data_IF_557160416009
#
_entry.id   IF_557160416009
#
_cell.length_a   1.000
_cell.length_b   1.000
_cell.length_c   1.000
_cell.angle_alpha   90.00
_cell.angle_beta   90.00
_cell.angle_gamma   90.00
#
_symmetry.space_group_name_H-M   'P 1'
#
loop_
_entity.id
_entity.type
_entity.pdbx_description
1 polymer ?
#
# COMPACT_ATOMS: atom_id res chain seq x y z
N UNK A 1 19.51 -8.45 -18.94
CA UNK A 1 19.23 -8.81 -17.89
C UNK A 1 20.67 -8.36 -17.45
N UNK A 2 21.08 -8.38 -16.17
CA UNK A 2 22.21 -7.71 -15.36
C UNK A 2 23.09 -9.05 -15.17
N UNK A 3 24.53 -8.85 -15.04
CA UNK A 3 24.70 -10.76 -14.78
C UNK A 3 24.94 -10.58 -13.72
N UNK A 4 25.40 -9.51 -12.33
CA UNK A 4 25.75 -9.55 -11.22
C UNK A 4 24.32 -9.95 -10.65
N UNK A 5 23.62 -9.56 -11.01
CA UNK A 5 21.79 -10.42 -10.47
C UNK A 5 21.62 -11.30 -10.79
N UNK A 6 22.09 -11.98 -12.17
CA UNK A 6 21.67 -13.05 -12.83
C UNK A 6 22.63 -14.01 -11.56
N UNK A 7 24.10 -13.73 -11.71
CA UNK A 7 24.76 -14.93 -11.03
C UNK A 7 24.55 -15.08 -9.42
N UNK A 8 23.94 -14.03 -8.40
CA UNK A 8 23.35 -13.71 -7.34
C UNK A 8 22.36 -14.34 -6.78
N UNK A 9 21.50 -14.94 -8.13
CA UNK A 9 20.10 -15.54 -8.22
C UNK A 9 20.71 -17.15 -8.26
N UNK A 10 21.29 -17.26 -9.03
CA UNK A 10 22.60 -18.65 -9.40
C UNK A 10 23.01 -19.22 -7.99
N UNK A 11 23.40 -18.49 -7.57
CA UNK A 11 24.55 -18.76 -6.01
C UNK A 11 23.66 -19.21 -5.25
N UNK A 12 22.39 -18.38 -5.08
CA UNK A 12 21.72 -18.54 -3.88
C UNK A 12 20.26 -19.93 -3.99
N UNK A 13 20.45 -20.07 -5.14
CA UNK A 13 19.48 -21.29 -5.71
C UNK A 13 20.74 -22.65 -5.31
N UNK A 14 21.76 -22.74 -5.34
CA UNK A 14 22.94 -23.75 -4.65
C UNK A 14 22.23 -23.53 -3.52
N UNK A 15 22.28 -22.70 -2.67
CA UNK A 15 22.29 -22.74 -1.33
C UNK A 15 20.91 -23.40 -0.45
N UNK A 16 20.07 -22.62 -0.95
CA UNK A 16 18.68 -22.98 -0.89
C UNK A 16 17.44 -22.09 -1.82
N UNK A 17 16.40 -23.08 -2.37
CA UNK A 17 14.94 -21.79 -3.25
C UNK A 17 14.18 -21.22 -1.61
N UNK A 18 13.94 -22.05 -1.29
CA UNK A 18 12.54 -22.11 -0.14
C UNK A 18 12.77 -23.43 0.93
N UNK A 19 12.11 -22.37 2.05
CA UNK A 19 12.40 -22.77 3.04
C UNK A 19 10.88 -22.96 4.57
N UNK A 20 9.62 -22.13 3.71
CA UNK A 20 8.67 -21.55 4.30
C UNK A 20 9.23 -20.02 5.26
N UNK A 21 7.62 -19.89 5.68
CA UNK A 21 7.53 -18.92 7.22
C UNK A 21 8.28 -19.18 8.59
N UNK A 22 8.40 -20.93 8.96
CA UNK A 22 8.69 -21.54 10.01
C UNK A 22 10.47 -20.90 10.36
N UNK A 23 11.10 -20.69 9.45
CA UNK A 23 12.35 -20.74 9.60
C UNK A 23 12.81 -19.50 9.12
N UNK A 24 13.57 -18.94 9.95
CA UNK A 24 14.54 -17.36 9.78
C UNK A 24 15.55 -17.91 8.60
N UNK A 25 15.59 -16.98 7.58
CA UNK A 25 16.71 -17.33 6.33
C UNK A 25 17.90 -16.16 6.48
N UNK A 26 19.14 -15.89 6.03
CA UNK A 26 19.70 -14.48 5.92
C UNK A 26 19.24 -13.83 4.95
N UNK A 27 18.88 -14.38 3.80
CA UNK A 27 18.31 -13.35 2.33
C UNK A 27 17.46 -12.28 3.28
N UNK A 28 16.32 -13.16 4.15
CA UNK A 28 15.06 -12.59 4.42
C UNK A 28 15.49 -11.63 5.28
N UNK A 29 16.37 -12.08 6.28
CA UNK A 29 16.62 -11.04 7.39
C UNK A 29 17.58 -9.80 6.83
N UNK A 30 18.96 -10.00 5.57
CA UNK A 30 19.42 -9.09 5.48
C UNK A 30 18.43 -7.90 4.80
N UNK A 31 17.42 -8.26 3.92
CA UNK A 31 16.77 -7.47 3.00
C UNK A 31 15.91 -6.70 4.13
N UNK A 32 15.31 -7.52 5.07
CA UNK A 32 14.46 -6.39 5.92
C UNK A 32 14.99 -5.98 6.74
N UNK A 33 16.74 -6.27 7.21
CA UNK A 33 17.06 -4.82 8.13
C UNK A 33 17.74 -3.73 6.92
N UNK A 34 17.83 -4.08 5.70
CA UNK A 34 17.99 -2.57 4.56
C UNK A 34 16.99 -2.27 4.52
N UNK A 35 15.89 -2.69 4.24
CA UNK A 35 14.72 -1.55 4.41
C UNK A 35 14.40 -1.23 5.56
N UNK A 36 14.40 -1.24 6.56
CA UNK A 36 13.95 -1.02 7.82
C UNK A 36 15.04 0.40 7.92
N UNK A 37 16.63 -0.31 8.00
CA UNK A 37 17.69 0.85 7.81
C UNK A 37 17.48 2.12 7.03
N UNK A 38 16.63 2.15 5.88
CA UNK A 38 16.41 3.04 4.99
C UNK A 38 15.24 3.90 4.73
N UNK A 39 14.30 3.11 5.15
CA UNK A 39 12.80 3.71 5.15
C UNK A 39 12.76 4.30 6.39
N UNK A 40 13.45 4.16 7.31
CA UNK A 40 12.78 4.13 8.79
C UNK A 40 11.96 3.67 9.55
N UNK A 41 11.45 2.57 8.81
CA UNK A 41 10.09 1.56 9.43
C UNK A 41 10.76 0.50 9.86
N UNK A 42 10.21 0.39 11.28
CA UNK A 42 10.27 -1.05 12.34
C UNK A 42 10.50 -2.00 11.83
N UNK A 43 9.37 -2.74 11.04
CA UNK A 43 9.19 -4.26 10.52
C UNK A 43 9.01 -4.08 9.04
N UNK A 44 9.11 -5.23 8.87
CA UNK A 44 8.91 -5.68 7.06
C UNK A 44 8.33 -7.20 7.19
N UNK A 45 6.89 -7.44 6.16
CA UNK A 45 6.02 -8.15 6.18
C UNK A 45 6.33 -8.44 4.29
N UNK A 46 7.22 -9.54 3.93
CA UNK A 46 7.22 -10.40 2.51
C UNK A 46 6.05 -10.45 2.43
N UNK A 47 5.41 -10.67 1.05
CA UNK A 47 4.46 -11.48 0.13
C UNK A 47 4.66 -11.40 -0.99
N UNK A 48 4.16 -12.31 -1.91
CA UNK A 48 4.31 -12.86 -3.47
C UNK A 48 4.12 -11.40 -4.25
N UNK A 49 2.76 -10.65 -3.72
CA UNK A 49 2.28 -9.78 -5.12
C UNK A 49 2.33 -8.47 -4.39
N UNK A 50 1.78 -7.17 -5.09
CA UNK A 50 1.32 -6.24 -4.41
C UNK A 50 0.29 -6.49 -3.98
N UNK A 51 -0.42 -7.31 -4.44
CA UNK A 51 -2.11 -7.40 -3.62
C UNK A 51 -2.06 -7.74 -2.90
N UNK A 52 -0.99 -8.93 -2.40
CA UNK A 52 -1.47 -9.08 -1.43
C UNK A 52 -0.64 -8.65 0.24
N UNK A 53 0.64 -7.62 -0.44
CA UNK A 53 0.64 -6.84 -0.09
C UNK A 53 0.01 -5.77 0.71
N UNK A 54 -0.54 -4.80 0.20
CA UNK A 54 -2.04 -4.30 -0.07
C UNK A 54 -3.01 -5.38 1.04
N UNK A 55 -3.26 -6.10 0.87
CA UNK A 55 -4.37 -7.16 1.91
C UNK A 55 -3.79 -6.83 2.97
N UNK A 56 -2.51 -7.45 3.32
CA UNK A 56 -1.52 -6.92 4.77
C UNK A 56 -2.07 -5.16 5.30
N UNK A 57 -1.45 -4.36 4.45
CA UNK A 57 -1.50 -3.30 4.59
C UNK A 57 -3.14 -3.00 5.59
N UNK A 58 -4.43 -3.19 4.42
CA UNK A 58 -5.31 -2.58 5.16
C UNK A 58 -6.06 -3.37 6.22
N UNK A 59 -5.55 -4.73 6.57
CA UNK A 59 -5.57 -5.39 7.35
C UNK A 59 -5.47 -5.01 8.73
N UNK A 60 -4.27 -4.50 8.16
CA UNK A 60 -2.96 -3.79 9.84
C UNK A 60 -3.88 -2.60 10.22
N UNK A 61 -4.20 -1.73 9.63
CA UNK A 61 -5.34 -0.33 9.08
C UNK A 61 -6.59 -0.66 10.20
N UNK A 62 -7.21 -1.68 9.28
CA UNK A 62 -8.57 -1.89 10.14
C UNK A 62 -8.75 -2.81 11.37
N UNK A 63 -7.44 -3.39 11.72
CA UNK A 63 -7.09 -3.97 13.17
C UNK A 63 -6.77 -2.57 14.06
N UNK A 64 -5.78 -1.99 13.25
CA UNK A 64 -5.26 -0.53 14.07
C UNK A 64 -6.95 -0.17 14.78
N UNK A 65 -7.81 0.44 13.81
CA UNK A 65 -8.39 1.28 13.71
C UNK A 65 -9.71 0.13 14.86
N UNK A 66 -10.15 -1.17 15.22
CA UNK A 66 -10.64 -1.39 15.63
C UNK A 66 -10.04 -1.88 16.93
N UNK A 67 -8.70 -1.67 17.15
CA UNK A 67 -8.12 -1.38 18.67
C UNK A 67 -8.14 -0.58 19.30
N UNK A 68 -8.10 1.13 18.55
CA UNK A 68 -8.12 1.93 19.28
C UNK A 68 -8.93 2.92 19.11
N UNK A 69 -9.89 2.74 17.92
CA UNK A 69 -11.03 3.52 17.71
C UNK A 69 -12.73 3.04 18.20
N UNK A 70 -12.35 1.65 17.74
CA UNK A 70 -13.98 0.63 18.17
C UNK A 70 -13.66 -0.11 16.88
N UNK A 71 -14.40 -0.94 16.43
CA UNK A 71 -15.01 -2.05 15.65
C UNK A 71 -15.84 -1.47 14.52
N UNK A 72 -16.34 -0.69 14.36
CA UNK A 72 -16.96 0.19 13.27
C UNK A 72 -15.94 1.48 12.26
N UNK A 73 -14.85 1.57 12.80
CA UNK A 73 -13.83 2.24 12.21
C UNK A 73 -12.57 1.29 11.39
N UNK A 74 -13.53 0.84 9.98
CA UNK A 74 -12.92 0.15 9.43
C UNK A 74 -12.66 0.63 7.91
N UNK A 75 -13.30 1.86 7.77
CA UNK A 75 -13.15 2.74 6.52
C UNK A 75 -11.58 3.06 6.07
N UNK A 76 -11.17 2.72 4.83
CA UNK A 76 -10.29 3.40 4.25
C UNK A 76 -10.49 4.55 2.54
N UNK A 77 -10.11 5.18 3.26
CA UNK A 77 -10.23 6.18 1.75
C UNK A 77 -9.09 6.02 0.87
N UNK A 78 -9.37 5.88 -0.59
CA UNK A 78 -8.64 5.79 -1.30
C UNK A 78 -8.69 6.89 -2.40
N UNK A 79 -8.29 6.40 -3.66
CA UNK A 79 -8.68 7.69 -4.85
C UNK A 79 -9.11 7.42 -5.98
N UNK A 80 -10.05 7.51 -6.41
CA UNK A 80 -10.47 7.46 -7.98
C UNK A 80 -9.37 7.44 -8.87
N UNK A 81 -9.01 6.27 -9.84
CA UNK A 81 -8.35 6.01 -10.88
C UNK A 81 -7.10 5.23 -10.03
N UNK A 82 -7.14 5.08 -9.04
CA UNK A 82 -6.39 4.02 -8.53
C UNK A 82 -6.14 2.57 -8.62
N UNK A 83 -5.21 1.74 -8.46
CA UNK A 83 -4.84 0.68 -8.37
C UNK A 83 -3.84 -0.01 -7.41
N UNK A 84 -4.99 -0.88 -6.84
CA UNK A 84 -3.81 -1.71 -5.53
C UNK A 84 -4.33 -2.70 -5.94
N UNK A 85 -4.73 -3.57 -6.80
CA UNK A 85 -4.74 -5.63 -6.84
C UNK A 85 -5.99 -5.16 -7.15
N UNK A 86 -6.07 -7.26 -7.59
CA UNK A 86 -7.34 -7.87 -7.92
C UNK A 86 -7.75 -8.67 -6.89
N UNK A 87 -7.51 -9.05 -5.67
CA UNK A 87 -8.41 -10.08 -5.33
C UNK A 87 -9.24 -9.42 -4.50
N UNK A 88 -10.39 -10.12 -3.93
CA UNK A 88 -11.69 -8.82 -3.32
C UNK A 88 -11.66 -8.02 -2.61
N UNK A 89 -10.59 -7.87 -1.79
CA UNK A 89 -10.52 -6.55 -0.94
C UNK A 89 -9.60 -4.99 -1.41
N UNK A 90 -8.44 -5.88 -2.31
CA UNK A 90 -7.78 -5.06 -2.96
C UNK A 90 -8.32 -4.20 -3.99
N UNK A 91 -9.37 -5.13 -4.86
CA UNK A 91 -9.78 -4.81 -6.17
C UNK A 91 -10.97 -3.67 -5.79
N UNK A 92 -11.95 -3.72 -4.12
CA UNK A 92 -12.76 -2.81 -3.62
C UNK A 92 -12.32 -1.65 -3.57
N UNK A 93 -11.03 -2.01 -3.25
CA UNK A 93 -9.58 -0.81 -3.03
C UNK A 93 -9.13 0.36 -4.00
N UNK A 94 -9.22 -0.47 -4.94
CA UNK A 94 -9.24 -0.06 -6.44
C UNK A 94 -9.80 1.09 -6.96
N UNK A 95 -9.88 2.39 -7.09
CA UNK A 95 -10.44 2.95 -7.35
C UNK A 95 -11.17 3.03 -9.34
N UNK A 96 -11.34 2.42 -9.71
CA UNK A 96 -11.87 2.32 -11.48
C UNK A 96 -12.71 1.30 -11.39
N UNK A 97 -14.06 1.48 -11.82
CA UNK A 97 -15.42 0.87 -11.84
C UNK A 97 -15.34 -0.23 -12.76
N UNK A 98 -14.66 0.06 -13.67
CA UNK A 98 -14.17 -0.71 -14.59
C UNK A 98 -13.87 -2.37 -14.53
N UNK A 99 -13.05 -2.49 -13.35
CA UNK A 99 -12.87 -3.79 -12.90
C UNK A 99 -13.43 -3.98 -11.87
N UNK A 100 -14.62 -3.47 -11.52
CA UNK A 100 -16.12 -3.89 -10.19
C UNK A 100 -16.87 -4.91 -10.91
N UNK A 101 -17.42 -4.48 -12.07
CA UNK A 101 -18.21 -4.68 -13.07
C UNK A 101 -18.90 -6.25 -12.77
N UNK A 102 -18.21 -6.99 -13.10
CA UNK A 102 -18.30 -8.70 -12.81
C UNK A 102 -18.06 -9.07 -11.61
N UNK A 103 -17.83 -8.70 -10.52
CA UNK A 103 -16.98 -8.72 -9.00
C UNK A 103 -18.08 -8.15 -8.14
N UNK A 104 -19.06 -8.22 -8.26
CA UNK A 104 -20.16 -7.78 -7.47
C UNK A 104 -20.82 -8.86 -6.28
N UNK A 105 -21.22 -8.42 -5.41
CA UNK A 105 -20.62 -7.37 -4.28
C UNK A 105 -19.46 -7.26 -4.01
N UNK A 106 -18.66 -5.67 -3.95
CA UNK A 106 -17.31 -5.70 -3.79
C UNK A 106 -17.27 -5.98 -1.96
N UNK A 107 -16.04 -5.75 -1.74
CA UNK A 107 -15.70 -5.61 -0.25
C UNK A 107 -16.48 -4.46 0.30
N UNK A 108 -16.86 -4.13 1.78
CA UNK A 108 -17.10 -2.92 1.98
C UNK A 108 -16.25 -2.28 2.46
N UNK A 109 -16.16 -1.21 3.02
CA UNK A 109 -15.53 -0.30 4.11
C UNK A 109 -14.44 0.44 2.81
N UNK A 110 -14.80 0.99 1.65
CA UNK A 110 -13.84 1.65 1.17
C UNK A 110 -14.81 2.88 0.60
N UNK A 111 -13.98 4.46 0.43
CA UNK A 111 -14.37 5.37 -0.14
C UNK A 111 -13.47 5.98 -1.14
N UNK A 112 -13.97 6.27 -2.03
CA UNK A 112 -12.94 6.78 -3.16
C UNK A 112 -12.92 8.28 -2.88
N UNK A 113 -12.21 9.04 -2.77
CA UNK A 113 -11.82 10.50 -3.19
C UNK A 113 -11.02 11.31 -4.50
N UNK A 114 -11.26 12.35 -5.16
CA UNK A 114 -11.07 12.65 -6.16
C UNK A 114 -9.35 12.88 -5.80
N UNK A 115 -8.58 12.60 -6.90
CA UNK A 115 -7.01 12.73 -6.94
C UNK A 115 -6.89 14.18 -6.84
N UNK A 116 -6.51 14.85 -6.02
CA UNK A 116 -5.59 16.48 -6.03
C UNK A 116 -6.84 17.69 -5.51
N UNK A 117 -7.71 16.51 -5.35
CA UNK A 117 -9.13 17.67 -4.55
C UNK A 117 -8.83 17.35 -2.70
N UNK A 118 -8.37 18.44 -2.32
CA UNK A 118 -8.10 18.58 -1.03
C UNK A 118 -9.77 18.59 -0.35
N UNK A 119 -10.95 19.10 -0.92
CA UNK A 119 -11.97 19.04 -0.29
C UNK A 119 -12.56 17.67 -0.01
N UNK A 120 -12.51 17.07 -1.51
CA UNK A 120 -12.95 15.65 -1.53
C UNK A 120 -12.01 14.95 -0.12
N UNK A 121 -10.61 14.91 -0.43
CA UNK A 121 -10.80 14.11 0.65
C UNK A 121 -11.05 14.42 2.01
N UNK A 122 -10.52 15.86 2.50
CA UNK A 122 -11.76 15.93 3.74
C UNK A 122 -12.34 15.24 3.96
N UNK A 123 -14.12 15.45 2.84
CA UNK A 123 -15.28 15.22 2.87
C UNK A 123 -15.08 13.63 3.24
N UNK A 124 -14.55 12.87 2.36
CA UNK A 124 -14.34 11.30 2.69
C UNK A 124 -13.83 11.30 4.02
N UNK A 125 -13.05 11.34 4.61
CA UNK A 125 -12.08 11.42 6.16
C UNK A 125 -13.53 11.72 7.25
N UNK A 126 -14.08 13.09 6.65
CA UNK A 126 -15.41 13.31 8.03
C UNK A 126 -16.35 12.43 7.36
N UNK A 127 -16.99 12.18 6.71
CA UNK A 127 -18.02 11.83 6.67
C UNK A 127 -18.31 10.33 7.07
N UNK A 128 -17.02 9.86 6.96
CA UNK A 128 -16.71 7.83 7.57
C UNK A 128 -15.95 7.86 8.69
N UNK A 129 -15.99 6.57 9.19
CA UNK A 129 -15.37 6.34 10.50
C UNK A 129 -14.45 5.46 9.86
N UNK A 130 -13.37 5.92 9.53
CA UNK A 130 -12.15 6.01 8.97
C UNK A 130 -11.06 5.24 10.11
N UNK A 131 -9.84 4.28 9.39
CA UNK A 131 -9.05 3.80 9.78
C UNK A 131 -7.69 4.09 9.23
N UNK A 132 -7.85 4.39 8.06
CA UNK A 132 -6.94 4.85 6.82
C UNK A 132 -6.79 5.63 6.00
N UNK A 133 -5.68 6.16 5.22
CA UNK A 133 -5.84 6.77 4.01
C UNK A 133 -5.03 5.95 3.64
N UNK A 134 -5.30 5.84 1.83
CA UNK A 134 -4.32 4.39 1.26
C UNK A 134 -4.45 5.50 -0.07
N UNK A 135 -3.03 5.65 -1.26
CA UNK A 135 -2.61 6.60 -1.93
C UNK A 135 -1.11 5.57 -2.66
N UNK A 136 -1.19 6.15 -3.99
CA UNK A 136 -0.43 5.91 -4.83
C UNK A 136 -0.10 7.33 -5.02
N UNK A 137 1.76 7.75 -4.62
CA UNK A 137 2.23 8.94 -5.17
C UNK A 137 2.34 9.28 -6.36
N UNK A 138 2.32 8.58 -7.14
CA UNK A 138 1.98 8.23 -8.42
C UNK A 138 1.09 7.14 -9.00
N UNK A 139 0.02 7.95 -9.46
CA UNK A 139 -0.86 6.64 -10.15
C UNK A 139 -0.97 5.86 -11.46
N UNK A 140 0.38 5.02 -11.40
CA UNK A 140 0.87 4.04 -12.34
C UNK A 140 0.19 3.32 -13.80
N UNK A 141 -1.03 2.89 -12.89
CA UNK A 141 -1.92 2.08 -14.15
C UNK A 141 -3.19 3.20 -14.14
N UNK A 142 -3.23 4.04 -13.66
CA UNK A 142 -4.15 4.90 -13.92
C UNK A 142 -4.24 6.17 -14.63
N UNK A 143 -2.97 5.93 -15.63
CA UNK A 143 -2.54 6.89 -15.98
C UNK A 143 -1.03 7.79 -16.12
N UNK A 144 -0.67 7.28 -15.08
CA UNK A 144 0.90 8.15 -14.91
C UNK A 144 0.13 9.51 -13.91
N UNK A 145 -0.34 9.54 -13.54
CA UNK A 145 -0.90 10.68 -12.62
C UNK A 145 -0.44 10.94 -11.50
N UNK A 146 0.56 11.70 -11.63
CA UNK A 146 1.37 12.10 -10.00
C UNK A 146 0.01 12.56 -8.92
N UNK A 147 0.46 12.42 -7.90
CA UNK A 147 -0.23 13.45 -6.72
C UNK A 147 0.78 14.96 -6.34
N UNK A 148 0.03 16.00 -6.33
CA UNK A 148 0.26 17.58 -5.71
C UNK A 148 0.95 17.24 -4.36
N UNK A 149 2.17 17.88 -3.87
CA UNK A 149 2.45 17.68 -2.74
C UNK A 149 1.87 18.25 -1.81
N UNK A 150 1.11 19.60 -2.17
CA UNK A 150 0.01 19.97 -0.92
C UNK A 150 -0.70 19.08 -0.64
N UNK A 151 -1.88 17.78 -1.18
CA UNK A 151 -2.35 17.04 -1.36
C UNK A 151 -1.75 15.67 -1.00
N UNK A 152 -0.68 15.03 -0.86
CA UNK A 152 0.64 14.37 -0.38
C UNK A 152 0.50 15.04 1.56
N UNK A 153 0.69 16.30 1.48
CA UNK A 153 0.71 16.66 2.82
C UNK A 153 -0.71 16.84 3.77
N UNK A 154 -1.46 16.99 3.17
CA UNK A 154 -2.97 17.04 3.77
C UNK A 154 -3.61 15.90 4.21
N UNK A 155 -3.25 14.46 3.35
CA UNK A 155 -2.64 13.19 3.52
C UNK A 155 -2.67 12.80 4.98
N UNK A 156 -1.48 13.27 4.79
CA UNK A 156 -0.63 12.69 5.96
C UNK A 156 -1.02 13.57 7.22
N UNK A 157 -1.40 14.69 7.15
CA UNK A 157 -1.93 15.90 8.52
C UNK A 157 -3.18 14.88 8.59
N UNK A 158 -4.13 14.74 7.72
CA UNK A 158 -5.43 14.05 7.92
C UNK A 158 -5.31 12.74 9.25
N UNK A 159 -4.22 12.03 8.75
CA UNK A 159 -3.81 10.66 9.72
C UNK A 159 -3.61 10.63 10.29
N UNK A 160 -2.62 11.89 10.81
CA UNK A 160 -2.63 12.40 11.72
C UNK A 160 -3.29 13.02 13.51
N UNK A 161 -3.92 14.04 12.53
CA UNK A 161 -5.08 14.36 13.38
C UNK A 161 -6.29 13.66 13.89
N UNK A 162 -6.68 12.49 12.71
CA UNK A 162 -7.38 11.56 13.20
C UNK A 162 -7.37 10.07 13.67
N UNK A 163 -6.05 9.94 13.87
CA UNK A 163 -5.19 8.86 14.35
C UNK A 163 -5.89 7.90 13.33
N UNK A 164 -4.96 7.89 12.00
CA UNK A 164 -5.73 7.16 11.27
C UNK A 164 -4.05 6.23 10.54
N UNK A 165 -3.91 5.28 10.00
CA UNK A 165 -2.93 4.63 9.35
C UNK A 165 -2.65 5.84 7.94
N UNK A 166 -1.42 6.20 7.37
CA UNK A 166 -1.17 6.31 6.09
C UNK A 166 -0.27 5.18 5.42
N UNK A 167 -1.20 4.75 4.03
CA UNK A 167 -0.50 3.42 3.51
C UNK A 167 -0.13 4.35 2.29
N UNK A 168 1.03 4.40 1.63
CA UNK A 168 1.26 4.59 0.47
C UNK A 168 1.70 3.58 -0.48
N UNK A 169 1.14 2.56 -1.57
CA UNK A 169 1.45 2.11 -2.60
C UNK A 169 2.55 2.56 -3.08
N UNK A 170 3.80 1.47 -3.38
CA UNK A 170 4.87 2.32 -4.25
C UNK A 170 5.51 0.66 -5.05
N UNK A 171 4.08 -0.15 -5.07
CA UNK A 171 4.44 -1.59 -6.37
C UNK A 171 5.10 -0.87 -7.55
N UNK A 172 4.37 0.55 -7.95
CA UNK A 172 4.86 0.80 -9.26
C UNK A 172 6.32 2.30 -9.30
N UNK A 173 6.57 2.58 -7.94
CA UNK A 173 7.06 3.91 -8.16
C UNK A 173 8.13 3.14 -6.77
N UNK A 174 8.16 2.60 -6.57
CA UNK A 174 9.19 2.08 -5.52
C UNK A 174 10.63 1.96 -6.05
N UNK A 175 11.43 1.15 -5.13
CA UNK A 175 12.69 0.48 -5.69
C UNK A 175 13.38 1.13 -6.85
N UNK A 176 13.43 2.35 -6.63
CA UNK A 176 14.14 3.64 -7.89
C UNK A 176 13.46 3.43 -8.88
N UNK A 177 12.55 3.41 -9.32
CA UNK A 177 11.56 3.22 -10.26
C UNK A 177 11.23 5.18 -10.88
N UNK A 178 11.56 6.14 -9.98
CA UNK A 178 11.21 7.30 -10.13
C UNK A 178 12.63 7.73 -9.61
N UNK A 179 13.97 7.44 -9.43
CA UNK A 179 14.98 8.28 -9.22
C UNK A 179 15.48 7.89 -8.02
N UNK A 180 14.46 8.00 -7.07
CA UNK A 180 15.23 7.76 -5.70
C UNK A 180 14.49 6.25 -4.94
N UNK A 181 15.03 5.45 -3.87
CA UNK A 181 14.57 4.26 -3.76
C UNK A 181 13.14 3.92 -3.24
N UNK A 182 12.36 5.29 -2.52
CA UNK A 182 11.02 5.48 -3.09
C UNK A 182 10.62 6.82 -2.88
N UNK A 183 8.55 6.96 -3.68
CA UNK A 183 8.73 8.92 -3.49
C UNK A 183 8.76 9.07 -2.11
N UNK A 184 7.96 8.40 -1.01
CA UNK A 184 7.57 8.82 0.54
C UNK A 184 8.62 9.52 1.12
#
# INVERSE_FOLDING_TARGET
CDDEWVNAVKAQLDTFAHTSNLYYTSPCADLAEMLCNRTGMKNVFFSNSGAEANECAIKVARRYGALNKGTDYYTIVTLEKSFHGRTHTTLAATGQENFHKEFLPLTEGFVHATPNDINSLNEAVKNNKCCGIMIEIVQGEGGVNALDKEFIEEAARLCKENDLVLIVDEVQTGVGRTGKLFCF
#
